data_IF_207299021307
#
_entry.id   IF_207299021307
#
_cell.length_a   1.000
_cell.length_b   1.000
_cell.length_c   1.000
_cell.angle_alpha   90.00
_cell.angle_beta   90.00
_cell.angle_gamma   90.00
#
_symmetry.space_group_name_H-M   'P 1'
#
loop_
_entity.id
_entity.type
_entity.pdbx_description
1 polymer ?
#
# COMPACT_ATOMS: atom_id res chain seq x y z
N UNK A 1 -14.84 7.84 -87.31
CA UNK A 1 -14.59 8.49 -86.31
C UNK A 1 -15.26 8.13 -84.65
N UNK A 2 -14.60 7.70 -83.82
CA UNK A 2 -14.08 7.16 -82.67
C UNK A 2 -14.69 7.50 -81.50
N UNK A 3 -15.50 7.20 -81.10
CA UNK A 3 -16.37 7.96 -79.49
C UNK A 3 -15.18 7.09 -78.60
N UNK A 4 -14.77 7.72 -77.79
CA UNK A 4 -13.86 7.64 -76.61
C UNK A 4 -14.79 7.27 -75.53
N UNK A 5 -15.30 6.27 -75.17
CA UNK A 5 -16.22 6.22 -73.84
C UNK A 5 -15.18 6.61 -72.61
N UNK A 6 -15.15 7.60 -72.07
CA UNK A 6 -14.66 7.44 -70.34
C UNK A 6 -15.33 6.96 -69.25
N UNK A 7 -15.40 6.08 -69.23
CA UNK A 7 -16.10 5.27 -67.78
C UNK A 7 -15.37 6.12 -66.23
N UNK A 8 -15.81 6.63 -65.84
CA UNK A 8 -15.87 7.17 -64.79
C UNK A 8 -15.91 6.28 -63.42
N UNK A 9 -14.67 5.66 -62.95
CA UNK A 9 -15.05 4.83 -62.07
C UNK A 9 -14.77 5.63 -60.59
N UNK A 10 -16.06 5.72 -60.19
CA UNK A 10 -16.79 6.22 -58.73
C UNK A 10 -15.90 5.42 -58.15
N UNK A 11 -14.60 5.79 -56.93
CA UNK A 11 -13.97 4.87 -55.79
C UNK A 11 -14.98 5.25 -54.71
N UNK A 12 -15.92 4.88 -54.37
CA UNK A 12 -16.51 5.11 -53.19
C UNK A 12 -15.65 4.53 -51.89
N UNK A 13 -14.68 5.61 -51.45
CA UNK A 13 -14.21 5.19 -50.45
C UNK A 13 -15.29 5.03 -49.15
N UNK A 14 -15.11 4.16 -48.60
CA UNK A 14 -15.88 3.87 -47.39
C UNK A 14 -15.25 4.04 -46.12
N UNK A 15 -15.51 5.48 -46.17
CA UNK A 15 -14.54 5.25 -44.67
C UNK A 15 -15.44 4.74 -43.61
N UNK A 16 -15.06 3.62 -43.12
CA UNK A 16 -15.29 3.27 -41.76
C UNK A 16 -14.51 3.61 -41.17
N UNK A 17 -15.36 4.51 -39.82
CA UNK A 17 -14.84 4.98 -38.57
C UNK A 17 -14.38 3.92 -37.49
N UNK A 18 -12.96 3.98 -37.91
CA UNK A 18 -12.01 3.30 -37.20
C UNK A 18 -12.49 3.99 -35.59
N UNK A 19 -13.44 3.38 -34.35
CA UNK A 19 -13.41 3.36 -33.43
C UNK A 19 -12.62 3.21 -32.58
N UNK A 20 -11.30 3.55 -32.67
CA UNK A 20 -10.06 3.53 -31.79
C UNK A 20 -10.72 3.99 -30.38
N UNK A 21 -11.62 3.13 -29.99
CA UNK A 21 -11.94 3.92 -28.42
C UNK A 21 -10.90 3.76 -27.75
N UNK A 22 -10.19 5.12 -26.99
CA UNK A 22 -9.15 4.91 -25.94
C UNK A 22 -9.52 3.50 -24.93
N UNK A 23 -9.21 2.46 -24.46
CA UNK A 23 -9.29 1.93 -23.37
C UNK A 23 -9.71 2.86 -22.48
N UNK A 24 -10.77 2.42 -21.41
CA UNK A 24 -11.00 3.28 -20.31
C UNK A 24 -9.92 3.07 -19.17
N UNK A 25 -9.50 4.73 -18.63
CA UNK A 25 -8.93 4.53 -17.49
C UNK A 25 -9.91 3.92 -16.51
N UNK A 26 -9.46 3.04 -15.31
CA UNK A 26 -10.39 2.30 -14.33
C UNK A 26 -9.59 2.41 -13.44
N UNK A 27 -10.05 3.29 -12.30
CA UNK A 27 -9.40 3.02 -10.97
C UNK A 27 -10.40 2.00 -10.22
N UNK A 28 -9.35 1.44 -9.16
CA UNK A 28 -10.45 0.61 -7.67
C UNK A 28 -10.08 0.67 -6.85
N UNK A 29 -10.90 0.80 -5.87
CA UNK A 29 -10.48 0.38 -4.12
C UNK A 29 -11.20 -0.39 -3.90
N UNK A 30 -10.64 -1.14 -2.86
CA UNK A 30 -11.24 -2.10 -1.88
C UNK A 30 -11.32 -2.24 -0.55
N UNK A 31 -12.16 -2.14 0.36
CA UNK A 31 -11.62 -1.80 1.82
C UNK A 31 -12.59 -2.87 2.24
N UNK A 32 -12.43 -3.26 3.52
CA UNK A 32 -12.90 -3.77 4.79
C UNK A 32 -13.65 -3.36 4.96
N UNK A 33 -15.06 -3.78 5.57
CA UNK A 33 -15.99 -3.32 6.12
C UNK A 33 -15.82 -4.06 7.60
N UNK A 34 -16.46 -3.47 8.79
CA UNK A 34 -16.83 -4.28 10.08
C UNK A 34 -17.25 -5.46 10.53
N UNK A 35 -17.55 -6.17 9.44
CA UNK A 35 -17.29 -7.74 9.67
C UNK A 35 -16.79 -8.38 8.58
N UNK A 36 -16.00 -8.02 8.00
CA UNK A 36 -14.82 -8.96 7.38
C UNK A 36 -15.06 -8.86 5.38
N UNK A 37 -16.03 -8.40 5.74
CA UNK A 37 -16.53 -8.41 3.80
C UNK A 37 -15.90 -7.21 2.93
N UNK A 38 -15.41 -7.49 1.87
CA UNK A 38 -15.04 -6.25 1.10
C UNK A 38 -15.79 -5.75 0.31
N UNK A 39 -15.97 -4.17 0.43
CA UNK A 39 -16.80 -3.07 -0.13
C UNK A 39 -15.30 -2.51 -1.35
N UNK A 40 -16.04 -2.93 -2.67
CA UNK A 40 -15.37 -2.37 -3.55
C UNK A 40 -15.81 -1.40 -4.32
N UNK A 41 -15.33 -0.31 -4.37
CA UNK A 41 -15.66 0.86 -5.42
C UNK A 41 -14.88 1.14 -6.81
N UNK A 42 -15.56 1.58 -8.01
CA UNK A 42 -14.89 2.12 -9.13
C UNK A 42 -15.01 3.32 -9.84
N UNK A 43 -14.36 4.04 -10.48
CA UNK A 43 -14.54 4.94 -11.28
C UNK A 43 -13.81 4.48 -12.78
N UNK A 44 -14.36 5.57 -13.75
CA UNK A 44 -14.01 4.66 -15.08
C UNK A 44 -14.59 6.25 -15.65
N UNK A 45 -13.31 6.44 -16.94
CA UNK A 45 -13.33 7.20 -17.92
C UNK A 45 -12.61 6.78 -19.19
N UNK A 46 -13.59 6.39 -20.39
CA UNK A 46 -14.93 6.86 -20.71
C UNK A 46 -15.56 5.41 -19.81
N UNK A 47 -16.94 6.12 -19.63
CA UNK A 47 -17.74 5.03 -18.97
C UNK A 47 -18.16 3.64 -19.96
N UNK A 48 -18.04 2.65 -19.43
CA UNK A 48 -18.26 1.76 -20.66
C UNK A 48 -19.72 0.77 -19.74
N UNK A 49 -20.94 -0.06 -20.65
CA UNK A 49 -21.22 -0.85 -20.52
C UNK A 49 -20.97 -2.39 -20.18
N UNK A 50 -21.91 -2.74 -19.19
CA UNK A 50 -21.40 -4.56 -19.34
C UNK A 50 -21.90 -4.93 -17.76
N UNK A 51 -20.94 -5.88 -17.16
CA UNK A 51 -21.14 -6.13 -15.62
C UNK A 51 -19.72 -6.37 -15.08
N UNK A 52 -19.34 -6.21 -14.04
CA UNK A 52 -18.12 -6.14 -13.59
C UNK A 52 -18.14 -7.66 -12.76
N UNK A 53 -16.76 -8.78 -13.24
CA UNK A 53 -17.17 -10.21 -12.63
C UNK A 53 -15.50 -10.32 -11.62
N UNK A 54 -16.27 -10.41 -10.59
CA UNK A 54 -15.16 -10.60 -9.54
C UNK A 54 -14.62 -12.48 -9.17
N UNK A 55 -13.55 -12.11 -9.34
CA UNK A 55 -12.75 -13.74 -9.10
C UNK A 55 -11.68 -13.56 -7.37
N UNK A 56 -11.70 -14.45 -6.86
CA UNK A 56 -11.27 -14.54 -5.55
C UNK A 56 -10.31 -15.40 -5.34
N UNK A 57 -8.80 -15.55 -5.09
CA UNK A 57 -7.95 -16.40 -4.47
C UNK A 57 -6.82 -15.72 -3.52
N UNK A 58 -6.95 -16.83 -2.63
CA UNK A 58 -6.05 -16.69 -1.45
C UNK A 58 -4.60 -16.32 -2.02
N UNK A 59 -4.04 -16.92 -3.14
CA UNK A 59 -2.62 -16.40 -3.66
C UNK A 59 -2.89 -15.37 -4.80
N UNK A 60 -2.10 -14.32 -4.62
CA UNK A 60 -2.15 -12.75 -5.31
C UNK A 60 -1.70 -13.08 -7.07
N UNK A 61 -0.71 -14.44 -7.28
CA UNK A 61 -0.32 -14.84 -8.33
C UNK A 61 -1.13 -15.68 -9.10
N UNK A 62 -1.93 -16.53 -8.69
CA UNK A 62 -2.95 -17.60 -9.06
C UNK A 62 -4.45 -17.30 -8.92
N UNK A 63 -4.71 -16.55 -9.42
CA UNK A 63 -6.42 -15.69 -9.32
C UNK A 63 -7.49 -17.00 -10.30
N UNK A 64 -7.90 -17.96 -10.02
CA UNK A 64 -8.72 -18.17 -11.10
C UNK A 64 -9.79 -17.80 -11.34
N UNK A 65 -9.92 -17.52 -13.10
CA UNK A 65 -11.06 -16.89 -13.57
C UNK A 65 -12.74 -17.95 -14.00
N UNK A 66 -12.46 -19.02 -13.57
CA UNK A 66 -13.91 -20.25 -13.78
C UNK A 66 -15.17 -19.72 -13.17
N UNK A 67 -14.82 -19.52 -11.98
CA UNK A 67 -16.07 -19.18 -11.39
C UNK A 67 -16.17 -17.68 -10.90
N UNK A 68 -16.60 -16.61 -11.06
CA UNK A 68 -17.41 -14.86 -10.28
C UNK A 68 -17.95 -15.39 -8.81
N UNK A 69 -16.94 -14.43 -8.08
CA UNK A 69 -17.82 -14.84 -6.33
C UNK A 69 -18.65 -14.10 -6.20
N UNK A 70 -18.49 -12.40 -7.28
CA UNK A 70 -19.78 -11.61 -7.25
C UNK A 70 -19.90 -11.34 -8.25
N UNK A 71 -20.48 -10.19 -8.94
CA UNK A 71 -21.01 -10.01 -9.98
C UNK A 71 -21.95 -8.57 -10.20
N UNK A 72 -21.51 -7.40 -10.39
CA UNK A 72 -22.49 -6.32 -10.75
C UNK A 72 -22.30 -5.33 -12.58
N UNK A 73 -23.76 -4.39 -12.51
CA UNK A 73 -23.45 -3.75 -13.51
C UNK A 73 -21.91 -2.72 -13.02
N UNK A 74 -21.82 -1.91 -14.28
CA UNK A 74 -20.85 -1.13 -14.16
C UNK A 74 -21.25 0.29 -13.85
N UNK A 75 -22.21 0.40 -13.83
CA UNK A 75 -23.01 1.44 -13.38
C UNK A 75 -23.57 1.67 -11.99
N UNK A 76 -22.89 0.33 -11.32
CA UNK A 76 -23.20 0.70 -10.16
C UNK A 76 -22.49 0.94 -9.29
N UNK A 77 -20.83 1.18 -9.90
CA UNK A 77 -19.83 1.98 -9.17
C UNK A 77 -19.45 1.57 -7.98
N UNK A 78 -19.92 0.29 -7.42
CA UNK A 78 -19.66 -0.19 -6.15
C UNK A 78 -20.42 -1.49 -6.13
N UNK A 79 -19.78 -2.55 -5.51
CA UNK A 79 -20.53 -3.66 -4.98
C UNK A 79 -19.60 -3.84 -3.46
N UNK A 80 -20.47 -5.20 -2.83
CA UNK A 80 -19.83 -5.90 -1.86
C UNK A 80 -19.55 -7.42 -1.85
N UNK A 81 -17.91 -7.34 -1.38
CA UNK A 81 -17.67 -9.08 -1.63
C UNK A 81 -18.32 -9.69 -0.27
N UNK A 82 -18.97 -10.53 -0.24
CA UNK A 82 -18.98 -11.59 0.92
C UNK A 82 -17.71 -12.78 1.05
N UNK A 83 -17.47 -12.43 1.69
CA UNK A 83 -16.11 -13.28 2.42
C UNK A 83 -16.33 -14.38 3.15
N UNK A 84 -16.17 -15.73 2.32
CA UNK A 84 -16.52 -16.73 3.03
C UNK A 84 -15.67 -17.39 4.09
N UNK A 85 -14.40 -16.83 4.20
CA UNK A 85 -13.56 -16.88 5.51
C UNK A 85 -12.78 -15.66 5.69
N UNK A 86 -13.24 -14.76 6.74
CA UNK A 86 -13.05 -13.51 7.09
C UNK A 86 -11.14 -14.04 8.05
N UNK A 87 -10.92 -14.95 8.32
CA UNK A 87 -9.61 -14.98 8.72
C UNK A 87 -8.38 -15.36 7.55
N UNK A 88 -8.88 -15.05 6.46
CA UNK A 88 -7.89 -15.11 5.05
C UNK A 88 -8.33 -14.00 4.40
N UNK A 89 -6.99 -13.68 4.18
CA UNK A 89 -6.74 -12.76 2.96
C UNK A 89 -7.23 -13.09 1.84
N UNK A 90 -7.92 -12.41 1.08
CA UNK A 90 -8.14 -12.81 -0.24
C UNK A 90 -7.54 -11.68 -1.44
N UNK A 91 -7.40 -11.91 -2.47
CA UNK A 91 -6.85 -10.83 -3.84
C UNK A 91 -7.68 -11.40 -4.66
N UNK A 92 -8.16 -10.19 -5.52
CA UNK A 92 -9.47 -10.29 -6.11
C UNK A 92 -9.04 -9.49 -7.45
N UNK A 93 -9.46 -10.51 -8.90
CA UNK A 93 -9.38 -9.97 -10.00
C UNK A 93 -11.11 -9.50 -10.66
N UNK A 94 -10.93 -8.32 -11.06
CA UNK A 94 -11.96 -7.50 -11.39
C UNK A 94 -12.37 -7.81 -13.05
N UNK A 95 -12.76 -8.34 -13.78
CA UNK A 95 -12.93 -8.62 -15.03
C UNK A 95 -14.48 -7.32 -15.72
N UNK A 96 -13.67 -6.03 -15.91
CA UNK A 96 -15.16 -5.17 -16.54
C UNK A 96 -15.48 -5.77 -17.75
N UNK A 97 -16.37 -6.09 -18.25
CA UNK A 97 -16.84 -6.24 -19.83
C UNK A 97 -16.46 -6.85 -20.59
N UNK A 98 -15.71 -8.04 -19.61
CA UNK A 98 -15.08 -9.73 -19.97
C UNK A 98 -13.88 -9.06 -20.94
N UNK A 99 -13.00 -7.84 -20.88
CA UNK A 99 -12.05 -7.31 -21.34
C UNK A 99 -11.15 -6.85 -20.46
N UNK A 100 -11.45 -5.87 -19.35
CA UNK A 100 -10.29 -5.08 -18.69
C UNK A 100 -10.44 -5.97 -17.17
N UNK A 101 -9.36 -5.76 -16.93
CA UNK A 101 -8.50 -6.86 -15.47
C UNK A 101 -7.91 -5.69 -14.66
N UNK A 102 -8.23 -5.57 -13.47
CA UNK A 102 -7.77 -4.79 -12.81
C UNK A 102 -7.73 -5.95 -11.59
N UNK A 103 -6.34 -5.92 -10.79
CA UNK A 103 -6.01 -6.66 -9.79
C UNK A 103 -6.05 -6.07 -8.40
N UNK A 104 -6.50 -6.48 -7.43
CA UNK A 104 -7.27 -5.50 -6.20
C UNK A 104 -6.79 -6.50 -4.59
N UNK A 105 -6.57 -5.84 -3.68
CA UNK A 105 -6.84 -6.52 -2.12
C UNK A 105 -7.06 -5.00 -1.55
N UNK A 106 -7.24 -5.63 -0.65
CA UNK A 106 -7.51 -4.63 0.88
C UNK A 106 -6.15 -3.71 1.19
N UNK A 107 -5.54 -3.05 1.37
CA UNK A 107 -4.29 -2.25 1.55
C UNK A 107 -4.55 -2.47 3.09
N UNK A 108 -4.81 -2.25 3.94
CA UNK A 108 -5.27 -2.80 5.46
C UNK A 108 -5.03 -4.43 5.80
N UNK A 109 -4.15 -4.57 6.30
CA UNK A 109 -4.39 -6.20 6.77
C UNK A 109 -4.38 -6.22 8.51
N UNK A 110 -5.47 -6.18 9.02
CA UNK A 110 -5.68 -6.33 10.22
C UNK A 110 -5.15 -7.44 11.16
N UNK A 111 -4.20 -7.84 11.78
CA UNK A 111 -3.60 -8.44 12.80
C UNK A 111 -3.61 -7.80 13.81
N UNK A 112 -3.96 -8.34 15.00
CA UNK A 112 -4.08 -7.95 16.45
C UNK A 112 -3.15 -8.04 17.16
N UNK A 113 -2.70 -6.97 17.60
CA UNK A 113 -1.69 -6.39 18.14
C UNK A 113 -0.20 -6.03 17.33
N UNK A 114 -0.79 -5.75 15.76
CA UNK A 114 0.49 -5.02 15.12
C UNK A 114 -0.56 -3.88 14.40
N UNK A 115 -0.02 -2.54 14.98
CA UNK A 115 -0.65 -1.33 14.45
C UNK A 115 0.36 -0.92 12.65
N UNK A 116 -0.57 -0.14 12.19
CA UNK A 116 -0.33 0.06 10.60
C UNK A 116 0.29 -0.30 10.04
N UNK A 117 -0.26 -2.00 9.86
CA UNK A 117 0.12 -2.84 8.75
C UNK A 117 -0.29 -2.98 7.59
N UNK A 118 0.38 -2.92 6.56
CA UNK A 118 -0.47 -2.71 5.25
C UNK A 118 0.50 -3.06 4.43
N UNK A 119 0.34 -2.93 2.86
CA UNK A 119 0.82 -4.04 1.62
C UNK A 119 1.41 -2.97 0.78
N UNK A 120 2.21 -2.96 0.15
CA UNK A 120 2.78 -2.04 -0.90
C UNK A 120 2.17 -1.99 -1.84
N UNK A 121 1.66 -3.07 -2.33
CA UNK A 121 1.20 -3.71 -3.41
C UNK A 121 0.00 -2.48 -4.17
N UNK A 122 -0.34 -3.14 -5.10
CA UNK A 122 -1.62 -2.61 -5.75
C UNK A 122 -1.09 -0.91 -6.40
N UNK A 123 -0.01 -0.31 -6.03
CA UNK A 123 0.54 0.85 -6.51
C UNK A 123 0.53 0.78 -8.26
N UNK A 124 0.27 1.73 -9.28
CA UNK A 124 0.55 2.04 -10.48
C UNK A 124 2.00 2.57 -10.52
N UNK A 125 2.71 1.52 -11.57
CA UNK A 125 4.08 2.39 -12.10
C UNK A 125 3.82 3.00 -13.64
N UNK A 126 3.77 4.20 -13.38
CA UNK A 126 3.56 4.81 -14.66
C UNK A 126 4.69 4.47 -15.82
N UNK A 127 5.91 4.74 -15.53
CA UNK A 127 7.06 4.18 -16.25
C UNK A 127 7.52 2.70 -16.55
N UNK A 128 6.69 1.79 -15.55
CA UNK A 128 6.70 0.36 -16.31
C UNK A 128 5.46 0.10 -17.08
N UNK A 129 4.43 1.15 -16.55
CA UNK A 129 2.87 0.70 -16.86
C UNK A 129 2.82 -0.79 -16.34
N UNK A 130 3.41 -0.65 -14.64
CA UNK A 130 2.93 -2.46 -14.27
C UNK A 130 2.35 -2.11 -13.05
N UNK A 131 1.76 -2.73 -12.35
CA UNK A 131 1.58 -2.58 -10.86
C UNK A 131 2.66 -3.25 -9.50
N UNK A 132 2.08 -2.05 -8.49
CA UNK A 132 3.54 -3.57 -7.71
C UNK A 132 2.98 -4.64 -7.46
N UNK A 133 2.97 -5.91 -7.29
CA UNK A 133 2.70 -7.23 -6.60
C UNK A 133 2.38 -6.68 -5.37
N UNK A 134 1.09 -7.72 -5.15
CA UNK A 134 0.01 -7.54 -4.17
C UNK A 134 0.88 -9.16 -3.17
N UNK A 135 0.77 -8.81 -1.46
CA UNK A 135 1.03 -9.90 -0.63
C UNK A 135 2.61 -9.75 -1.05
N UNK A 136 3.90 -8.87 -0.89
CA UNK A 136 5.35 -9.23 -1.24
C UNK A 136 5.73 -8.04 -0.23
N UNK A 137 5.66 -6.36 0.05
CA UNK A 137 6.10 -5.77 0.83
C UNK A 137 4.98 -5.55 1.46
N UNK A 138 5.19 -5.49 2.64
CA UNK A 138 4.59 -4.72 3.52
C UNK A 138 5.19 -3.64 4.59
N UNK A 139 4.33 -3.32 5.20
CA UNK A 139 4.63 -2.03 6.17
C UNK A 139 3.93 -1.73 7.42
N UNK A 140 4.66 -1.60 8.31
CA UNK A 140 4.00 -1.57 9.96
C UNK A 140 4.56 -0.73 11.02
N UNK A 141 4.24 -1.22 12.21
CA UNK A 141 4.63 -0.42 13.57
C UNK A 141 5.06 -1.59 13.76
N UNK A 142 5.73 -1.59 15.55
CA UNK A 142 6.47 -2.59 16.06
C UNK A 142 5.63 -3.76 16.18
N UNK A 143 6.85 -4.91 15.92
CA UNK A 143 6.29 -6.38 15.94
C UNK A 143 7.08 -7.22 16.68
N UNK A 144 6.77 -6.85 18.02
CA UNK A 144 7.71 -7.65 19.12
C UNK A 144 7.06 -8.62 20.23
N UNK A 145 5.77 -7.94 20.81
CA UNK A 145 5.00 -8.89 22.13
C UNK A 145 3.89 -9.24 21.18
N UNK A 146 3.81 -10.47 20.02
CA UNK A 146 2.37 -11.19 19.30
C UNK A 146 2.02 -12.41 20.22
N UNK A 147 0.48 -12.28 20.29
CA UNK A 147 -0.30 -13.67 20.84
C UNK A 147 0.28 -14.66 19.76
N UNK A 148 0.05 -15.85 19.86
CA UNK A 148 0.11 -17.50 19.18
C UNK A 148 -0.74 -16.79 18.09
N UNK A 149 -2.27 -16.21 17.99
CA UNK A 149 -2.66 -16.01 16.57
C UNK A 149 -2.55 -15.21 15.81
N UNK A 150 -1.70 -13.80 16.43
CA UNK A 150 -1.20 -13.19 15.43
C UNK A 150 0.04 -13.49 14.80
N UNK A 151 1.17 -14.21 15.52
CA UNK A 151 2.08 -14.57 14.56
C UNK A 151 1.68 -15.64 13.62
N UNK A 152 0.23 -16.39 13.91
CA UNK A 152 -0.03 -17.49 12.82
C UNK A 152 -0.47 -16.61 11.58
N UNK A 153 -0.86 -15.35 11.81
CA UNK A 153 -1.47 -14.43 11.07
C UNK A 153 -0.47 -14.06 9.92
N UNK A 154 0.17 -13.85 10.54
CA UNK A 154 1.90 -12.98 9.82
C UNK A 154 2.27 -15.04 8.93
N UNK A 155 2.26 -15.69 9.62
CA UNK A 155 2.98 -16.89 8.86
C UNK A 155 1.70 -17.27 7.75
N UNK A 156 0.41 -17.14 7.77
CA UNK A 156 -0.80 -17.17 6.68
C UNK A 156 -0.31 -16.19 5.64
N UNK A 157 -0.17 -14.95 5.86
CA UNK A 157 0.72 -14.07 4.79
C UNK A 157 1.79 -14.78 4.36
N UNK A 158 2.26 -15.79 4.98
CA UNK A 158 3.92 -15.99 4.13
C UNK A 158 4.34 -15.11 4.58
N UNK A 159 4.68 -14.75 5.50
CA UNK A 159 6.21 -13.51 5.72
C UNK A 159 7.21 -14.16 5.78
N UNK A 160 8.59 -13.73 5.24
CA UNK A 160 9.93 -14.66 5.67
C UNK A 160 10.59 -13.75 6.02
N UNK A 161 10.70 -12.20 5.60
CA UNK A 161 11.61 -11.65 6.61
C UNK A 161 10.98 -10.09 7.46
N UNK A 162 11.46 -9.88 7.93
CA UNK A 162 11.14 -8.77 9.03
C UNK A 162 12.08 -7.93 9.33
N UNK A 163 11.94 -6.39 8.59
CA UNK A 163 13.29 -5.70 8.88
C UNK A 163 13.23 -4.88 9.79
N UNK A 164 13.90 -4.80 10.56
CA UNK A 164 13.54 -3.87 12.45
C UNK A 164 14.57 -2.59 11.78
N UNK A 165 13.99 -1.28 11.43
CA UNK A 165 14.58 -0.56 11.46
C UNK A 165 14.30 0.81 12.85
N UNK A 166 14.14 0.06 14.03
CA UNK A 166 14.39 0.35 15.23
C UNK A 166 15.82 0.73 15.70
N UNK A 167 15.97 1.69 16.32
CA UNK A 167 17.54 1.99 16.77
C UNK A 167 17.59 0.95 18.39
N UNK A 168 18.66 0.37 18.41
CA UNK A 168 19.10 -0.80 19.63
C UNK A 168 19.03 -0.68 20.93
N UNK A 169 18.57 1.04 21.02
CA UNK A 169 17.81 1.01 22.32
C UNK A 169 16.62 1.22 22.72
N UNK A 170 15.54 1.11 21.23
CA UNK A 170 14.44 0.66 21.54
C UNK A 170 14.17 -0.89 21.55
N UNK A 171 15.18 -1.64 21.04
CA UNK A 171 14.74 -3.44 21.11
C UNK A 171 15.16 -3.85 22.52
N UNK A 172 14.76 -4.33 22.53
CA UNK A 172 14.80 -6.00 23.59
C UNK A 172 16.09 -6.97 23.30
N UNK A 173 16.66 -7.59 24.56
CA UNK A 173 17.50 -8.35 23.58
C UNK A 173 18.15 -8.83 22.74
N UNK A 174 16.49 -9.22 22.42
CA UNK A 174 16.61 -10.60 21.15
C UNK A 174 14.74 -10.55 20.89
N UNK A 175 14.22 -10.83 19.65
CA UNK A 175 12.66 -10.65 19.01
C UNK A 175 12.71 -12.50 19.43
N UNK A 176 11.35 -13.07 20.00
CA UNK A 176 11.21 -14.11 19.99
C UNK A 176 10.85 -14.71 18.67
N UNK A 177 10.10 -13.78 18.02
CA UNK A 177 10.04 -14.31 16.30
C UNK A 177 11.56 -14.46 15.62
N UNK A 178 12.66 -14.35 15.90
CA UNK A 178 13.68 -15.36 15.22
C UNK A 178 13.44 -16.24 14.70
N UNK A 179 12.93 -17.14 16.01
CA UNK A 179 12.54 -18.41 15.75
C UNK A 179 11.82 -18.74 14.66
N UNK A 180 10.76 -17.79 13.84
CA UNK A 180 9.81 -18.25 12.80
C UNK A 180 10.38 -17.84 11.93
N UNK A 181 10.79 -16.54 12.15
CA UNK A 181 10.78 -15.59 10.90
C UNK A 181 12.43 -14.60 10.58
N UNK A 182 12.91 -14.58 9.85
CA UNK A 182 14.65 -13.81 9.17
C UNK A 182 14.32 -12.50 9.73
N UNK A 183 14.65 -12.26 11.09
CA UNK A 183 14.01 -11.08 11.37
C UNK A 183 15.97 -10.50 11.54
N UNK A 184 16.16 -9.00 10.44
CA UNK A 184 16.68 -8.56 10.28
C UNK A 184 17.01 -6.71 10.84
N UNK A 185 17.76 -6.57 11.42
CA UNK A 185 18.33 -5.54 12.12
C UNK A 185 19.01 -4.50 11.62
N UNK A 186 18.35 -3.58 11.24
CA UNK A 186 18.93 -2.46 10.28
C UNK A 186 18.86 -0.77 10.66
N UNK A 187 18.92 -0.56 12.23
CA UNK A 187 19.13 0.87 13.44
C UNK A 187 18.81 1.47 12.22
N UNK A 188 18.16 2.70 11.82
CA UNK A 188 18.21 3.69 11.52
C UNK A 188 17.35 4.75 13.01
N UNK A 189 18.91 5.11 13.46
CA UNK A 189 18.89 5.90 14.85
C UNK A 189 18.20 7.47 14.37
N UNK A 190 16.57 8.04 14.95
CA UNK A 190 16.20 9.33 14.85
C UNK A 190 16.46 10.04 15.97
N UNK A 191 17.53 10.07 16.30
CA UNK A 191 17.64 11.18 18.10
C UNK A 191 17.51 10.88 19.25
N UNK A 192 17.14 11.73 20.10
CA UNK A 192 16.54 11.20 21.02
C UNK A 192 15.10 11.87 21.32
N UNK A 193 13.95 10.91 20.61
CA UNK A 193 12.89 11.61 20.73
C UNK A 193 11.92 11.00 22.23
N UNK A 194 12.68 10.54 23.35
CA UNK A 194 12.22 10.43 24.43
C UNK A 194 12.94 11.67 25.19
N UNK A 195 13.62 12.02 25.24
CA UNK A 195 13.77 13.50 25.49
C UNK A 195 13.01 14.42 25.02
N UNK A 196 12.74 14.79 24.01
CA UNK A 196 12.40 16.13 22.91
C UNK A 196 10.60 15.59 23.57
N UNK A 197 10.12 14.70 23.68
CA UNK A 197 8.96 14.01 24.27
C UNK A 197 9.04 14.57 25.82
N UNK A 198 10.17 14.35 26.86
CA UNK A 198 9.84 15.18 27.86
C UNK A 198 10.26 16.35 28.11
N UNK A 199 10.90 16.94 26.91
CA UNK A 199 10.83 19.04 27.00
C UNK A 199 9.99 19.12 26.89
N UNK A 200 8.69 18.81 26.00
CA UNK A 200 7.67 18.85 25.41
C UNK A 200 6.50 18.96 26.93
N UNK A 201 6.24 17.67 27.46
CA UNK A 201 5.83 17.54 28.85
C UNK A 201 6.36 18.18 29.91
N UNK A 202 6.79 19.17 29.81
CA UNK A 202 8.13 19.67 30.55
C UNK A 202 7.77 21.33 30.56
N UNK A 203 7.41 21.46 29.39
CA UNK A 203 7.00 22.87 28.71
C UNK A 203 8.57 23.20 28.59
N UNK A 204 9.79 22.79 28.48
CA UNK A 204 10.75 23.49 28.21
C UNK A 204 11.39 23.62 26.94
N UNK A 205 10.75 22.82 26.24
CA UNK A 205 10.79 22.67 24.55
C UNK A 205 9.67 23.39 23.73
N UNK A 206 9.66 24.76 23.08
CA UNK A 206 8.66 25.40 22.04
C UNK A 206 8.19 24.64 20.95
N UNK A 207 6.58 24.44 20.63
CA UNK A 207 6.34 24.25 19.51
C UNK A 207 7.41 24.08 18.23
N UNK A 208 7.76 25.07 17.87
CA UNK A 208 8.75 25.87 16.94
C UNK A 208 10.01 24.56 16.66
N UNK A 209 10.38 24.69 18.26
CA UNK A 209 11.65 24.22 18.44
C UNK A 209 11.04 22.54 17.64
N UNK A 210 10.17 22.04 18.32
CA UNK A 210 9.99 20.99 18.07
C UNK A 210 9.93 20.64 16.69
N UNK A 211 9.27 21.21 15.84
CA UNK A 211 9.27 21.23 14.30
C UNK A 211 10.39 21.23 13.35
N UNK A 212 11.33 22.32 14.02
CA UNK A 212 12.30 22.16 13.51
C UNK A 212 13.21 20.95 14.34
N UNK A 213 13.45 19.89 14.75
CA UNK A 213 14.21 19.08 15.64
C UNK A 213 13.87 17.64 14.51
N UNK A 214 12.13 17.74 14.49
CA UNK A 214 11.46 16.88 13.46
C UNK A 214 12.17 16.91 12.06
N UNK A 215 11.98 18.04 11.49
CA UNK A 215 12.73 18.19 10.48
C UNK A 215 14.04 17.92 9.84
N UNK A 216 14.61 18.37 11.16
CA UNK A 216 16.38 17.91 11.21
C UNK A 216 16.52 16.12 10.95
N UNK A 217 15.93 15.17 11.86
CA UNK A 217 15.73 14.10 12.19
C UNK A 217 15.17 13.31 10.78
N UNK A 218 14.09 14.21 9.75
CA UNK A 218 13.92 13.51 8.66
C UNK A 218 14.93 13.91 7.40
N UNK A 219 15.77 14.75 7.80
CA UNK A 219 17.11 15.16 6.99
C UNK A 219 17.98 14.11 7.44
N UNK A 220 18.04 14.40 8.54
CA UNK A 220 19.27 12.90 8.98
C UNK A 220 19.44 12.05 8.67
N UNK A 221 17.48 11.31 8.24
CA UNK A 221 17.71 9.88 8.17
C UNK A 221 17.82 9.69 6.33
N UNK A 222 17.47 10.84 5.91
CA UNK A 222 18.04 10.97 4.16
C UNK A 222 19.55 10.43 4.32
N UNK A 223 19.93 11.56 4.91
CA UNK A 223 21.70 11.94 4.64
C UNK A 223 22.68 10.86 4.93
N UNK A 224 22.28 10.12 6.09
CA UNK A 224 23.02 9.81 6.91
C UNK A 224 22.76 8.08 7.10
N UNK A 225 22.17 7.85 6.28
CA UNK A 225 21.83 6.36 6.03
C UNK A 225 21.95 5.57 4.84
N UNK A 226 23.05 5.91 3.84
CA UNK A 226 22.93 4.97 2.73
C UNK A 226 23.54 3.88 2.71
N UNK A 227 24.20 3.36 3.63
CA UNK A 227 24.85 2.17 3.58
C UNK A 227 23.56 1.21 4.51
N UNK A 228 22.51 1.33 5.52
CA UNK A 228 21.41 0.59 5.63
C UNK A 228 21.13 0.52 5.10
N UNK A 229 20.43 1.91 3.79
CA UNK A 229 19.73 1.89 2.67
C UNK A 229 19.66 0.78 1.77
N UNK A 230 21.01 0.70 1.55
CA UNK A 230 21.50 -0.16 0.65
C UNK A 230 21.63 -1.77 0.91
N UNK A 231 21.71 -1.56 2.41
CA UNK A 231 21.27 -3.43 2.73
C UNK A 231 20.11 -3.64 2.60
N UNK A 232 19.34 -2.65 2.75
CA UNK A 232 17.78 -3.08 2.50
C UNK A 232 17.26 -3.16 1.01
N UNK A 233 18.03 -2.42 0.07
CA UNK A 233 17.98 -2.73 -0.84
C UNK A 233 18.64 -4.56 -1.44
N UNK A 234 19.46 -4.38 -1.12
CA UNK A 234 20.25 -5.74 -1.01
C UNK A 234 19.33 -7.03 -0.59
N UNK A 235 18.44 -7.03 0.83
CA UNK A 235 17.31 -7.40 0.67
C UNK A 235 15.98 -7.76 -0.18
N UNK A 236 15.64 -6.80 -0.41
CA UNK A 236 14.82 -6.88 -1.53
C UNK A 236 15.07 -6.91 -3.00
N UNK A 237 16.44 -7.36 -3.32
CA UNK A 237 16.82 -7.52 -4.41
C UNK A 237 16.88 -9.23 -4.25
N UNK A 238 16.90 -9.89 -3.43
CA UNK A 238 17.19 -11.64 -3.55
C UNK A 238 15.42 -12.27 -3.46
N UNK A 239 14.81 -12.89 -3.92
CA UNK A 239 14.14 -13.52 -4.58
C UNK A 239 13.27 -14.40 -2.91
N UNK A 240 13.85 -14.59 -2.44
CA UNK A 240 14.20 -15.67 -1.40
C UNK A 240 13.81 -14.54 -0.01
N UNK A 241 13.64 -13.39 0.03
CA UNK A 241 13.50 -13.34 1.54
C UNK A 241 11.92 -12.57 1.39
N UNK A 242 10.79 -12.54 0.17
CA UNK A 242 9.55 -12.40 0.18
C UNK A 242 8.91 -13.32 0.36
N UNK A 243 7.64 -12.88 1.05
CA UNK A 243 6.91 -11.78 1.45
C UNK A 243 7.93 -11.41 2.37
N UNK A 244 8.27 -9.17 2.40
CA UNK A 244 8.84 -8.86 3.36
C UNK A 244 8.05 -8.17 4.47
N UNK A 245 8.23 -7.60 5.32
CA UNK A 245 7.50 -6.82 6.40
C UNK A 245 8.62 -5.55 6.95
N UNK A 246 8.72 -4.31 6.61
CA UNK A 246 9.57 -3.12 7.05
C UNK A 246 8.92 -2.36 8.06
N UNK A 247 9.57 -2.87 9.40
CA UNK A 247 8.89 -1.52 10.37
C UNK A 247 9.85 -1.41 11.18
N UNK A 248 9.22 -0.30 11.96
CA UNK A 248 9.75 0.61 13.14
C UNK A 248 8.90 0.63 14.32
N UNK A 249 9.01 1.35 15.62
CA UNK A 249 8.30 1.61 16.41
C UNK A 249 6.87 2.14 16.19
N UNK A 250 6.97 3.05 15.51
CA UNK A 250 5.31 3.40 15.19
C UNK A 250 4.83 3.11 13.49
N UNK A 251 5.57 2.75 12.88
CA UNK A 251 5.45 2.53 11.50
C UNK A 251 5.86 3.74 10.63
N UNK A 252 5.90 4.81 11.02
CA UNK A 252 5.70 6.61 10.52
C UNK A 252 6.75 7.24 9.86
N UNK A 253 7.67 7.33 10.23
CA UNK A 253 8.86 7.79 10.04
C UNK A 253 9.74 7.01 9.12
N UNK A 254 10.39 6.39 9.71
CA UNK A 254 11.49 5.33 9.39
C UNK A 254 11.45 4.49 8.49
N UNK A 255 9.83 3.77 8.54
CA UNK A 255 9.43 3.08 7.47
C UNK A 255 8.63 3.49 7.12
N UNK A 256 8.27 4.98 7.09
CA UNK A 256 7.87 5.63 5.66
C UNK A 256 8.85 5.99 4.60
N UNK A 257 9.84 6.58 5.01
CA UNK A 257 11.08 6.84 3.96
C UNK A 257 11.84 5.72 3.66
N UNK A 258 11.68 4.53 4.15
CA UNK A 258 12.10 3.47 3.26
C UNK A 258 10.90 2.89 2.44
N UNK A 259 9.82 3.20 2.48
CA UNK A 259 8.75 2.34 2.21
C UNK A 259 8.78 3.45 0.46
N UNK A 260 8.84 4.83 0.79
CA UNK A 260 9.06 6.22 0.09
C UNK A 260 10.05 5.85 -1.18
N UNK A 261 10.81 5.43 -0.89
CA UNK A 261 12.11 4.86 -1.42
C UNK A 261 12.00 3.52 -2.56
N UNK A 262 12.01 2.67 -1.31
CA UNK A 262 11.10 1.57 -2.46
C UNK A 262 10.10 1.54 -3.45
N UNK A 263 8.62 2.51 -3.00
CA UNK A 263 8.09 2.55 -4.21
C UNK A 263 8.68 4.01 -5.35
N UNK A 264 9.36 4.82 -4.77
CA UNK A 264 9.80 5.65 -5.79
C UNK A 264 11.27 4.78 -6.85
N UNK A 265 11.77 3.61 -6.10
CA UNK A 265 12.32 2.73 -7.12
C UNK A 265 11.81 1.75 -8.10
N UNK A 266 10.63 1.30 -7.59
CA UNK A 266 9.39 1.12 -8.32
C UNK A 266 8.64 1.96 -9.43
N UNK A 267 8.83 2.99 -9.86
CA UNK A 267 8.89 4.09 -10.21
C UNK A 267 7.04 4.58 -10.20
N UNK A 268 6.56 4.47 -8.82
CA UNK A 268 5.46 4.61 -8.53
C UNK A 268 5.80 6.56 -7.98
N UNK A 269 4.35 7.19 -8.73
CA UNK A 269 4.49 8.88 -8.58
C UNK A 269 4.55 9.76 -7.20
N UNK A 270 5.14 10.22 -7.05
CA UNK A 270 5.47 11.10 -5.78
C UNK A 270 3.94 11.52 -4.79
N UNK A 271 2.92 11.61 -6.08
CA UNK A 271 1.58 12.15 -5.24
C UNK A 271 0.91 10.87 -4.56
N UNK A 272 1.43 9.36 -5.13
CA UNK A 272 0.94 8.35 -4.52
C UNK A 272 1.83 7.97 -3.38
N UNK A 273 2.91 7.97 -3.61
CA UNK A 273 4.34 7.89 -2.47
C UNK A 273 3.83 8.42 -1.13
N UNK A 274 3.37 9.90 -1.72
CA UNK A 274 3.03 10.82 -0.63
C UNK A 274 1.49 10.35 0.13
N UNK A 275 0.84 9.91 -0.56
CA UNK A 275 -0.81 9.29 0.24
C UNK A 275 -0.61 8.04 0.68
N UNK A 276 0.32 7.31 0.18
CA UNK A 276 0.94 5.97 1.30
C UNK A 276 1.14 6.39 2.59
N UNK A 277 2.24 7.46 2.41
CA UNK A 277 2.57 8.29 3.91
C UNK A 277 1.82 8.56 4.91
N UNK A 278 0.75 9.47 4.20
CA UNK A 278 -0.47 9.78 4.73
C UNK A 278 -1.44 9.24 5.96
N UNK A 279 -1.48 7.65 4.92
CA UNK A 279 -2.25 6.78 5.20
C UNK A 279 -1.93 6.20 6.63
N UNK A 280 -0.95 6.10 7.07
CA UNK A 280 -0.39 6.33 8.31
C UNK A 280 -0.94 7.04 9.63
N UNK A 281 -1.76 7.89 9.27
CA UNK A 281 -2.23 8.53 10.09
C UNK A 281 -3.94 8.03 10.39
N UNK A 282 -4.40 6.93 9.68
CA UNK A 282 -5.44 6.47 9.61
C UNK A 282 -5.53 4.60 10.05
N UNK A 283 -3.96 4.45 10.20
CA UNK A 283 -3.90 3.26 10.43
C UNK A 283 -2.60 2.91 11.73
N UNK A 284 -2.77 3.88 12.50
CA UNK A 284 -1.64 4.05 13.44
C UNK A 284 -2.31 5.16 14.91
N UNK A 285 -3.25 4.26 15.50
CA UNK A 285 -4.14 5.13 16.87
C UNK A 285 -3.33 5.40 18.19
N UNK A 286 -2.88 6.64 18.39
CA UNK A 286 -1.70 7.08 19.26
C UNK A 286 -2.66 6.90 20.70
N UNK A 287 -2.27 5.93 21.41
CA UNK A 287 -2.64 5.87 23.13
C UNK A 287 -3.23 7.37 23.25
N UNK A 288 -4.31 7.15 23.86
CA UNK A 288 -4.93 8.04 24.92
C UNK A 288 -4.52 9.12 25.83
N UNK A 289 -3.66 8.21 26.17
CA UNK A 289 -2.42 9.18 26.95
C UNK A 289 -1.35 9.94 26.66
N UNK A 290 -1.83 10.09 25.27
CA UNK A 290 -0.49 11.08 24.58
C UNK A 290 -1.80 12.22 24.17
N UNK A 291 -3.19 11.99 23.77
CA UNK A 291 -3.79 12.63 23.73
C UNK A 291 -4.36 14.34 24.26
N UNK A 292 -4.21 14.01 25.98
CA UNK A 292 -4.27 14.88 26.66
C UNK A 292 -3.09 16.00 25.92
N UNK A 293 -2.56 16.05 25.36
CA UNK A 293 -1.59 17.01 25.15
C UNK A 293 -2.01 17.50 23.88
N UNK A 294 -2.63 16.85 22.90
CA UNK A 294 -3.71 17.60 21.55
C UNK A 294 -4.47 18.61 21.94
N UNK A 295 -5.28 17.97 23.59
CA UNK A 295 -6.69 19.07 23.92
C UNK A 295 -6.40 20.43 24.23
N UNK A 296 -4.86 20.68 24.36
CA UNK A 296 -4.47 22.30 24.86
C UNK A 296 -4.34 22.48 23.52
N UNK A 297 -3.96 22.31 22.57
CA UNK A 297 -3.33 22.81 20.83
C UNK A 297 -4.54 22.85 20.33
N UNK A 298 -5.94 22.73 20.14
CA UNK A 298 -7.01 22.69 19.57
C UNK A 298 -7.82 24.04 19.33
N UNK A 299 -7.13 25.15 20.11
CA UNK A 299 -7.66 26.50 20.36
C UNK A 299 -7.01 26.98 18.77
N UNK A 300 -6.33 26.88 18.15
CA UNK A 300 -6.26 27.10 16.50
C UNK A 300 -5.95 26.43 15.71
N UNK A 301 -7.01 26.64 14.72
CA UNK A 301 -6.71 26.21 13.45
C UNK A 301 -5.45 25.43 12.63
N UNK A 302 -4.90 24.89 12.62
CA UNK A 302 -3.45 24.11 11.84
C UNK A 302 -4.56 23.47 10.76
N UNK A 303 -4.68 23.66 9.43
CA UNK A 303 -5.20 23.06 8.38
C UNK A 303 -3.75 22.01 8.01
#
# INVERSE_FOLDING_TARGET
>A
MMYKNLLNLLALVVLFPSCSGTAPHISVVCEENNVGNCIVKWEMAPLIKGNVKVYASTDPDAIPEDVPVAMADISDLKMTIITNDPAKRYYYTLLFGDKYRVKIATRNVNIPGIQNFRDLGGYPSYSTKKQVRWGMIYRSAEIDSLECYSRRELRNLGIKTLIDLRASSETGRQSPLQKEFNVVHIPLATGDMENILKGIREEKIKSDTVYRMVEQMNRDLIDKYTTEYRQIFDILLDKNSYPVVIHCSSGKGRTGIVSALVLAALGINEDIIMEDYRLSNDYFNIPVSYTHLRAHETGRNLV
#
